data_IF_162073076795
#
_entry.id   IF_162073076795
#
_cell.length_a   1.000
_cell.length_b   1.000
_cell.length_c   1.000
_cell.angle_alpha   90.00
_cell.angle_beta   90.00
_cell.angle_gamma   90.00
#
_symmetry.space_group_name_H-M   'P 1'
#
loop_
_entity.id
_entity.type
_entity.pdbx_description
1 polymer ?
#
# COMPACT_ATOMS: atom_id res chain seq x y z
N UNK A 1 18.28 -26.57 6.66
CA UNK A 1 18.02 -25.25 5.70
C UNK A 1 19.54 -24.52 4.91
N UNK A 2 19.66 -24.42 4.07
CA UNK A 2 20.89 -24.08 3.49
C UNK A 2 20.74 -22.48 3.98
N UNK A 3 21.91 -21.89 3.77
CA UNK A 3 22.22 -20.89 4.08
C UNK A 3 21.80 -19.68 2.59
N UNK A 4 20.80 -18.69 3.03
CA UNK A 4 20.57 -17.72 2.25
C UNK A 4 21.78 -16.66 1.91
N UNK A 5 22.43 -16.61 0.63
CA UNK A 5 23.89 -16.15 0.33
C UNK A 5 23.37 -14.94 -0.67
N UNK A 6 24.43 -13.93 -0.54
CA UNK A 6 23.67 -12.57 -0.98
C UNK A 6 22.96 -12.54 -2.21
N UNK A 7 23.48 -13.66 -2.95
CA UNK A 7 22.99 -14.11 -4.54
C UNK A 7 21.50 -14.59 -4.02
N UNK A 8 20.60 -15.03 -3.60
CA UNK A 8 19.59 -15.45 -3.32
C UNK A 8 19.01 -14.63 -2.60
N UNK A 9 19.24 -14.21 -1.80
CA UNK A 9 18.73 -12.27 -1.49
C UNK A 9 18.33 -11.09 -2.51
N UNK A 10 19.08 -11.09 -3.33
CA UNK A 10 19.25 -10.31 -4.81
C UNK A 10 17.86 -10.67 -5.44
N UNK A 11 18.30 -12.18 -5.65
CA UNK A 11 17.19 -12.45 -6.71
C UNK A 11 15.52 -12.66 -6.15
N UNK A 12 15.67 -12.79 -4.79
CA UNK A 12 13.84 -12.71 -4.34
C UNK A 12 13.87 -11.49 -4.08
N UNK A 13 14.65 -10.77 -3.78
CA UNK A 13 13.78 -8.71 -4.06
C UNK A 13 13.93 -8.57 -4.88
N UNK A 14 14.70 -8.97 -6.35
CA UNK A 14 14.72 -8.64 -7.74
C UNK A 14 13.69 -9.64 -8.08
N UNK A 15 13.05 -10.03 -7.84
CA UNK A 15 12.03 -11.24 -7.93
C UNK A 15 10.42 -9.91 -7.33
N UNK A 16 10.39 -9.59 -6.26
CA UNK A 16 9.39 -9.23 -5.99
C UNK A 16 9.29 -7.72 -6.64
N UNK A 17 10.48 -7.19 -6.62
CA UNK A 17 10.54 -6.10 -7.47
C UNK A 17 9.75 -5.63 -8.95
N UNK A 18 10.18 -7.02 -9.67
CA UNK A 18 9.81 -7.09 -11.11
C UNK A 18 8.43 -7.74 -10.96
N UNK A 19 7.60 -8.19 -9.99
CA UNK A 19 6.34 -8.59 -9.90
C UNK A 19 5.65 -6.87 -9.71
N UNK A 20 5.94 -6.38 -9.15
CA UNK A 20 5.24 -5.06 -8.47
C UNK A 20 5.26 -4.33 -9.77
N UNK A 21 6.57 -4.42 -10.61
CA UNK A 21 6.81 -2.98 -11.55
C UNK A 21 5.55 -3.54 -12.58
N UNK A 22 5.52 -5.06 -13.29
CA UNK A 22 4.55 -5.51 -13.77
C UNK A 22 3.32 -5.22 -13.27
N UNK A 23 2.80 -6.01 -12.27
CA UNK A 23 1.37 -5.56 -11.91
C UNK A 23 1.07 -3.94 -11.77
N UNK A 24 2.35 -2.94 -11.91
CA UNK A 24 1.58 -1.52 -12.51
C UNK A 24 1.69 -1.09 -14.16
N UNK A 25 2.24 -1.99 -14.79
CA UNK A 25 2.15 -1.88 -15.90
C UNK A 25 0.78 -2.14 -16.50
N UNK A 26 0.59 -3.41 -15.69
CA UNK A 26 -0.81 -4.09 -16.64
C UNK A 26 -1.98 -3.19 -16.08
N UNK A 27 -1.92 -2.44 -14.73
CA UNK A 27 -2.90 -1.58 -14.44
C UNK A 27 -2.71 -0.24 -14.96
N UNK A 28 -1.59 0.49 -15.89
CA UNK A 28 -1.74 0.96 -16.25
C UNK A 28 -2.35 1.07 -17.96
N UNK A 29 -2.16 -0.16 -18.64
CA UNK A 29 -2.68 -0.72 -19.60
C UNK A 29 -3.96 -0.67 -19.54
N UNK A 30 -4.52 -1.31 -18.30
CA UNK A 30 -6.27 -1.46 -17.73
C UNK A 30 -7.00 0.14 -17.83
N UNK A 31 -5.94 1.24 -17.05
CA UNK A 31 -7.13 2.56 -17.26
C UNK A 31 -6.64 2.85 -18.43
N UNK A 32 -5.84 2.70 -19.32
CA UNK A 32 -5.89 3.29 -20.64
C UNK A 32 -6.99 2.75 -21.55
N UNK A 33 -7.15 1.20 -21.18
CA UNK A 33 -8.29 0.81 -22.10
C UNK A 33 -9.57 0.79 -21.54
N UNK A 34 -9.38 1.65 -20.65
CA UNK A 34 -11.15 2.69 -20.53
C UNK A 34 -12.33 1.45 -19.56
N UNK A 35 -11.21 0.40 -19.02
CA UNK A 35 -12.02 -0.92 -18.20
C UNK A 35 -12.54 -0.18 -16.92
N UNK A 36 -13.98 -0.69 -16.49
CA UNK A 36 -14.99 -0.16 -15.56
C UNK A 36 -14.40 -0.71 -13.92
N UNK A 37 -13.80 -1.25 -14.06
CA UNK A 37 -13.75 -2.47 -12.04
C UNK A 37 -12.27 -2.04 -12.16
N UNK A 38 -12.18 -0.33 -11.61
CA UNK A 38 -10.68 -0.30 -11.03
C UNK A 38 -10.75 -0.79 -9.55
N UNK A 39 -11.47 -0.38 -8.96
CA UNK A 39 -11.46 -0.93 -6.86
C UNK A 39 -10.81 -1.97 -7.05
N UNK A 40 -10.97 -3.22 -6.96
CA UNK A 40 -10.05 -4.41 -6.77
C UNK A 40 -9.11 -4.22 -7.69
N UNK A 41 -8.52 -3.86 -8.61
CA UNK A 41 -7.52 -3.92 -9.40
C UNK A 41 -6.36 -2.97 -8.62
N UNK A 42 -6.94 -2.32 -8.53
CA UNK A 42 -5.78 -0.35 -7.36
C UNK A 42 -6.00 -1.41 -6.09
N UNK A 43 -6.23 -2.21 -5.47
CA UNK A 43 -6.31 -3.08 -4.17
C UNK A 43 -5.25 -3.96 -4.26
N UNK A 44 -5.18 -4.56 -5.71
CA UNK A 44 -4.18 -5.46 -6.16
C UNK A 44 -2.89 -5.41 -5.95
N UNK A 45 -3.16 -3.80 -7.02
CA UNK A 45 -2.15 -3.40 -7.28
C UNK A 45 -0.80 -2.86 -5.86
N UNK A 46 -1.84 -2.10 -5.01
CA UNK A 46 -1.49 -1.74 -3.77
C UNK A 46 -0.45 -2.38 -3.23
N UNK A 47 -1.65 -4.02 -3.00
CA UNK A 47 -1.05 -5.17 -2.50
C UNK A 47 0.43 -5.78 -2.68
N UNK A 48 0.82 -5.52 -3.93
CA UNK A 48 1.77 -5.52 -5.39
C UNK A 48 2.65 -4.81 -4.63
N UNK A 49 2.54 -3.60 -4.54
CA UNK A 49 3.73 -2.60 -4.32
C UNK A 49 4.17 -2.42 -2.89
N UNK A 50 2.60 -3.06 -1.79
CA UNK A 50 3.09 -3.00 -0.16
C UNK A 50 4.23 -4.39 0.00
N UNK A 51 3.78 -5.60 -0.67
CA UNK A 51 4.43 -6.05 -0.34
C UNK A 51 6.08 -6.63 -0.85
N UNK A 52 6.46 -5.31 -2.13
CA UNK A 52 7.94 -5.29 -2.82
C UNK A 52 8.10 -3.79 -1.92
N UNK A 53 7.58 -3.41 -0.82
CA UNK A 53 8.26 -2.17 -0.77
C UNK A 53 8.38 -0.70 -1.40
N UNK A 54 7.83 -1.01 -2.72
CA UNK A 54 7.90 -0.04 -4.13
C UNK A 54 6.94 1.22 -3.89
N UNK A 55 7.66 2.03 -3.17
CA UNK A 55 6.92 3.71 -2.86
C UNK A 55 6.69 3.99 -3.85
N UNK A 56 7.53 4.51 -4.51
CA UNK A 56 7.66 5.30 -5.94
C UNK A 56 6.60 4.60 -6.84
N UNK A 57 6.09 3.78 -6.99
CA UNK A 57 5.43 2.65 -7.62
C UNK A 57 4.05 3.01 -7.02
N UNK A 58 3.93 2.81 -5.85
CA UNK A 58 2.73 2.83 -4.86
C UNK A 58 2.21 4.37 -4.97
N UNK A 59 3.31 5.10 -4.90
CA UNK A 59 2.91 7.12 -5.20
C UNK A 59 2.57 7.51 -6.68
N UNK A 60 2.09 6.44 -7.52
CA UNK A 60 1.98 6.51 -8.92
C UNK A 60 0.45 6.29 -8.52
N UNK A 61 0.25 5.15 -8.29
CA UNK A 61 -1.30 4.54 -8.06
C UNK A 61 -2.04 5.24 -7.59
N UNK A 62 -1.35 6.04 -6.07
CA UNK A 62 -2.07 7.19 -4.80
C UNK A 62 -2.58 8.06 -6.15
N UNK A 63 -1.42 8.71 -6.64
CA UNK A 63 -1.95 9.72 -7.79
C UNK A 63 -3.39 9.64 -8.19
N UNK A 64 -3.57 8.10 -9.57
CA UNK A 64 -4.73 7.64 -9.96
C UNK A 64 -5.89 7.51 -9.39
N UNK A 65 -5.47 6.89 -8.10
CA UNK A 65 -7.24 7.32 -7.02
C UNK A 65 -6.99 8.57 -6.81
N UNK A 66 -6.38 9.22 -6.37
CA UNK A 66 -6.67 11.00 -6.42
C UNK A 66 -7.53 11.92 -7.51
N UNK A 67 -7.27 11.86 -8.59
CA UNK A 67 -8.32 11.53 -9.59
C UNK A 67 -9.56 11.23 -10.20
N UNK A 68 -9.84 10.33 -9.19
CA UNK A 68 -10.79 9.30 -9.55
C UNK A 68 -11.90 9.89 -8.32
N UNK A 69 -13.03 10.16 -8.36
CA UNK A 69 -13.97 10.87 -7.05
C UNK A 69 -14.32 9.40 -6.53
N UNK A 70 -14.57 8.47 -7.86
CA UNK A 70 -15.48 6.86 -6.56
C UNK A 70 -14.16 5.82 -6.25
N UNK A 71 -13.22 6.23 -6.13
CA UNK A 71 -11.78 5.49 -5.75
C UNK A 71 -11.62 5.90 -4.35
N UNK A 72 -11.70 7.46 -4.79
CA UNK A 72 -11.25 8.39 -3.20
C UNK A 72 -11.74 8.21 -1.86
N UNK A 73 -13.20 7.86 -2.31
CA UNK A 73 -13.97 7.78 -1.08
C UNK A 73 -14.02 6.19 -0.40
N UNK A 74 -13.91 5.31 -1.61
CA UNK A 74 -13.72 4.25 -1.40
C UNK A 74 -12.78 3.45 -0.28
N UNK A 75 -13.33 3.05 1.26
CA UNK A 75 -12.35 2.47 2.47
C UNK A 75 -12.13 1.73 1.94
N UNK A 76 -12.23 0.21 0.92
CA UNK A 76 -11.60 -0.36 0.82
C UNK A 76 -10.19 -0.36 0.00
N UNK A 77 -9.92 1.02 -0.77
CA UNK A 77 -8.97 1.28 -1.59
C UNK A 77 -8.05 2.50 -0.51
N UNK A 78 -8.55 3.26 0.06
CA UNK A 78 -8.24 3.91 1.31
C UNK A 78 -7.11 2.84 2.39
N UNK A 79 -7.76 1.80 2.82
CA UNK A 79 -7.07 1.01 3.61
C UNK A 79 -5.48 0.10 2.50
N UNK A 80 -6.20 -0.01 1.42
CA UNK A 80 -5.29 -0.53 0.66
C UNK A 80 -3.86 0.41 0.94
N UNK A 81 -3.70 1.78 0.67
CA UNK A 81 -3.21 2.87 0.39
C UNK A 81 -2.56 2.99 1.62
N UNK A 82 -3.41 2.95 2.99
CA UNK A 82 -2.40 3.30 4.07
C UNK A 82 -1.74 1.95 4.49
N UNK A 83 -2.15 0.80 4.28
CA UNK A 83 -1.66 -0.64 4.49
C UNK A 83 0.01 -0.60 3.59
N UNK A 84 -0.09 0.31 2.33
CA UNK A 84 0.94 0.11 0.90
C UNK A 84 2.17 1.05 1.89
N UNK A 85 2.09 2.43 2.40
CA UNK A 85 2.45 3.40 3.07
C UNK A 85 2.91 3.15 4.01
N UNK A 86 2.35 2.61 5.18
CA UNK A 86 2.81 1.75 6.44
C UNK A 86 3.60 1.01 6.07
N UNK A 87 3.61 -0.21 5.52
CA UNK A 87 4.31 -1.28 5.24
C UNK A 87 5.57 -0.72 3.99
N UNK A 88 5.66 0.33 3.88
CA UNK A 88 6.68 1.17 2.84
C UNK A 88 7.68 2.53 3.83
N UNK A 89 7.27 1.96 4.93
CA UNK A 89 8.06 3.42 5.82
C UNK A 89 7.88 4.93 5.73
N UNK A 90 6.95 4.83 5.15
CA UNK A 90 5.98 6.56 4.86
C UNK A 90 4.48 6.24 6.17
N UNK A 91 4.95 6.68 6.89
CA UNK A 91 3.59 6.99 8.08
C UNK A 91 3.09 8.22 7.89
N UNK A 92 3.51 9.07 7.15
CA UNK A 92 3.26 10.65 7.04
C UNK A 92 1.86 10.58 5.64
N UNK A 93 2.37 10.12 5.05
CA UNK A 93 1.46 9.58 3.73
C UNK A 93 0.39 8.55 4.53
N UNK A 94 0.33 7.95 5.04
CA UNK A 94 -0.34 6.62 5.59
C UNK A 94 -1.02 7.80 6.80
N UNK A 95 -0.94 8.45 7.15
CA UNK A 95 -1.81 9.32 8.67
C UNK A 95 -2.43 10.30 7.07
N UNK A 96 -2.11 10.81 6.51
CA UNK A 96 -2.42 12.09 5.56
C UNK A 96 -3.83 11.41 4.83
N UNK A 97 -3.60 9.90 4.32
CA UNK A 97 -4.77 8.96 3.64
C UNK A 97 -5.59 8.93 4.30
N UNK A 98 -5.46 8.33 5.85
CA UNK A 98 -6.27 7.82 7.02
C UNK A 98 -6.95 9.00 7.46
N UNK A 99 -6.57 10.53 7.18
CA UNK A 99 -7.09 11.42 7.73
C UNK A 99 -8.40 11.89 6.75
N UNK A 100 -7.87 11.73 5.40
CA UNK A 100 -9.23 11.88 4.03
C UNK A 100 -10.30 10.86 4.03
N UNK A 101 -10.24 9.74 4.64
CA UNK A 101 -11.17 8.86 4.78
C UNK A 101 -12.38 9.20 5.76
N UNK A 102 -13.52 9.23 4.89
CA UNK A 102 -14.72 9.84 5.29
C UNK A 102 -15.19 8.33 6.16
N UNK A 103 -15.02 7.10 6.04
CA UNK A 103 -15.20 5.62 6.83
C UNK A 103 -14.15 5.64 7.69
N UNK A 104 -14.47 5.39 8.87
CA UNK A 104 -13.65 5.75 9.77
C UNK A 104 -13.74 3.92 10.68
N UNK A 105 -14.28 3.18 9.65
CA UNK A 105 -14.91 1.66 10.39
C UNK A 105 -13.27 0.83 10.27
N UNK A 106 -13.54 -0.31 10.85
CA UNK A 106 -12.67 -1.21 10.81
C UNK A 106 -11.43 -1.70 9.68
N UNK A 107 -10.25 -1.19 9.77
CA UNK A 107 -9.23 -1.20 9.10
C UNK A 107 -8.57 -2.54 9.03
N UNK A 108 -8.47 -3.38 7.88
CA UNK A 108 -7.56 -4.76 8.36
C UNK A 108 -6.06 -4.29 7.77
N UNK A 109 -4.84 -4.53 8.59
CA UNK A 109 -3.79 -4.25 7.99
C UNK A 109 -3.08 -5.65 8.40
N UNK A 110 -2.49 -6.20 7.92
CA UNK A 110 -1.25 -7.33 8.12
C UNK A 110 -2.07 -8.60 8.13
N UNK A 111 -3.32 -8.43 7.88
CA UNK A 111 -4.25 -9.64 8.15
C UNK A 111 -4.94 -9.28 9.02
N UNK A 112 -5.12 -8.61 9.77
CA UNK A 112 -5.63 -8.43 11.17
C UNK A 112 -6.58 -7.06 11.09
N UNK A 113 -7.96 -7.75 11.77
CA UNK A 113 -9.00 -6.61 11.92
C UNK A 113 -8.99 -5.43 13.14
N UNK A 114 -8.80 -4.20 13.28
CA UNK A 114 -8.16 -3.44 13.89
C UNK A 114 -9.41 -2.12 14.46
N UNK A 115 -10.00 -2.07 15.41
CA UNK A 115 -10.13 -1.03 15.55
C UNK A 115 -10.16 0.40 15.64
N UNK A 116 -10.69 1.65 15.69
CA UNK A 116 -10.12 2.74 15.18
C UNK A 116 -8.75 3.45 16.06
N UNK A 117 -9.68 3.18 17.01
CA UNK A 117 -8.67 3.68 18.21
C UNK A 117 -7.12 2.92 18.70
N UNK A 118 -7.22 1.62 18.89
CA UNK A 118 -6.18 1.50 18.68
C UNK A 118 -4.78 1.24 17.90
N UNK A 119 -5.18 1.61 16.65
CA UNK A 119 -3.79 2.32 15.65
C UNK A 119 -3.57 3.51 15.70
N UNK A 120 -4.15 4.22 16.41
CA UNK A 120 -3.27 5.69 16.44
C UNK A 120 -2.08 5.62 17.29
N UNK A 121 -2.36 4.65 18.43
CA UNK A 121 -2.16 4.27 19.57
C UNK A 121 -0.45 3.51 18.82
N UNK A 122 -0.45 2.58 18.29
CA UNK A 122 -0.08 1.30 17.68
C UNK A 122 1.09 2.27 16.93
N UNK A 123 0.70 3.16 15.58
CA UNK A 123 1.74 4.14 15.37
C UNK A 123 2.36 5.40 15.59
N UNK A 124 1.86 5.63 16.89
CA UNK A 124 2.72 6.56 17.97
C UNK A 124 3.89 5.39 19.08
N UNK A 125 3.20 4.39 18.85
CA UNK A 125 4.08 3.31 19.63
C UNK A 125 5.63 2.65 18.55
N UNK A 126 5.14 3.08 17.21
CA UNK A 126 6.01 2.00 16.53
C UNK A 126 7.15 3.51 16.07
N UNK A 127 6.25 4.80 15.83
CA UNK A 127 7.35 5.74 15.94
C UNK A 127 7.98 5.96 16.98
N UNK A 128 7.58 5.69 18.15
CA UNK A 128 8.71 5.82 19.12
C UNK A 128 10.12 4.93 19.23
N UNK A 129 9.83 4.01 19.04
CA UNK A 129 10.67 2.78 18.93
C UNK A 129 11.57 2.68 18.13
N UNK A 130 11.69 3.95 16.82
CA UNK A 130 12.54 3.90 15.56
C UNK A 130 13.41 5.36 15.58
N UNK A 131 13.19 5.85 16.66
CA UNK A 131 14.23 7.48 17.36
C UNK A 131 14.80 7.94 16.23
N UNK A 132 13.12 7.84 14.97
CA UNK A 132 13.71 9.33 14.62
C UNK A 132 12.56 10.94 15.06
N UNK A 133 14.09 11.29 15.71
CA UNK A 133 14.13 12.83 15.76
C UNK A 133 13.85 13.99 14.71
#
# INVERSE_FOLDING_TARGET
MPKRDVVSWTIMVGGYAYFCEESVKLFQQLVQGGETEPEATVVNVLSACSSSCALTLGRQVHSYVSTQQDLRVNGKVGNALINMFVKCGNSGMAISVFKALDCKDIIKLHGHEWPWHARVAALFQYASQWGVS
#
